data_IF_177321658402
#
_entry.id   IF_177321658402
#
_cell.length_a   1.000
_cell.length_b   1.000
_cell.length_c   1.000
_cell.angle_alpha   90.00
_cell.angle_beta   90.00
_cell.angle_gamma   90.00
#
_symmetry.space_group_name_H-M   'P 1'
#
loop_
_entity.id
_entity.type
_entity.pdbx_description
1 polymer ?
2 water ?
#
# COMPACT_ATOMS: atom_id res chain seq x y z
N UNK A 1 15.46 -5.43 2.74
CA UNK A 1 14.91 -5.17 1.39
C UNK A 1 13.78 -4.16 1.50
N UNK A 2 13.70 -3.28 0.52
CA UNK A 2 12.63 -2.29 0.46
C UNK A 2 11.42 -2.96 -0.23
N UNK A 3 10.22 -2.78 0.33
CA UNK A 3 8.97 -3.30 -0.26
C UNK A 3 7.88 -2.27 -0.06
N UNK A 4 6.75 -2.49 -0.71
CA UNK A 4 5.60 -1.62 -0.54
C UNK A 4 4.47 -2.41 0.05
N UNK A 5 3.88 -1.81 1.09
CA UNK A 5 2.72 -2.36 1.78
C UNK A 5 1.68 -1.26 1.88
N UNK A 6 0.45 -1.57 1.49
CA UNK A 6 -0.56 -0.56 1.49
C UNK A 6 -1.95 -1.12 1.47
N UNK A 7 -2.87 -0.21 1.23
CA UNK A 7 -4.29 -0.46 1.31
C UNK A 7 -5.00 0.03 0.06
N UNK A 8 -6.10 -0.65 -0.24
CA UNK A 8 -7.05 -0.21 -1.26
C UNK A 8 -8.09 0.64 -0.54
N UNK A 9 -8.25 1.89 -0.96
CA UNK A 9 -9.15 2.85 -0.29
C UNK A 9 -10.12 3.41 -1.31
N UNK A 10 -11.22 3.96 -0.82
CA UNK A 10 -12.20 4.69 -1.64
C UNK A 10 -11.89 6.18 -1.44
N UNK A 11 -11.70 6.94 -2.52
CA UNK A 11 -11.58 8.43 -2.43
C UNK A 11 -12.62 9.10 -3.33
#
# INVERSE_FOLDING_TARGET
KVKVLGDVIEV
#
